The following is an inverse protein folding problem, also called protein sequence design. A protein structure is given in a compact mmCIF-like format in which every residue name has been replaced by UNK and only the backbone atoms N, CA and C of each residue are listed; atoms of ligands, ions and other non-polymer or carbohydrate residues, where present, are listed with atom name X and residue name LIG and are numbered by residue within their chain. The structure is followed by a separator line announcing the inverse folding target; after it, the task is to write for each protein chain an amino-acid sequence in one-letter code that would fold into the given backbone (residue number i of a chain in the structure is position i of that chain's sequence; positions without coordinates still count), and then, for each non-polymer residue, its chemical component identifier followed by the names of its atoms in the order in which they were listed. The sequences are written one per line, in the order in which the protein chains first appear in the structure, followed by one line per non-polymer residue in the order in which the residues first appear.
data_IF_105657397766
#
_entry.id   IF_105657397766
#
_cell.length_a   1.000
_cell.length_b   1.000
_cell.length_c   1.000
_cell.angle_alpha   90.00
_cell.angle_beta   90.00
_cell.angle_gamma   90.00
#
_symmetry.space_group_name_H-M   'P 1'
#
loop_
_entity.id
_entity.type
_entity.pdbx_description
1 polymer ?
#
# COMPACT_ATOMS: atom_id res chain seq x y z
N UNK A 1 4.12 22.95 -12.38
CA UNK A 1 4.35 21.83 -12.18
C UNK A 1 4.71 21.51 -10.76
N UNK A 2 3.66 21.09 -9.63
CA UNK A 2 3.42 20.35 -8.68
C UNK A 2 4.22 19.27 -8.29
N UNK A 3 5.79 19.80 -7.98
CA UNK A 3 6.26 18.54 -7.68
C UNK A 3 5.98 18.42 -5.87
N UNK A 4 5.82 17.80 -5.61
CA UNK A 4 5.03 16.93 -4.34
C UNK A 4 6.79 16.11 -4.10
N UNK A 5 7.11 16.98 -3.28
CA UNK A 5 8.55 15.96 -3.08
C UNK A 5 8.26 14.72 -2.03
N UNK A 6 7.75 13.53 -2.32
CA UNK A 6 7.01 12.51 -1.42
C UNK A 6 8.48 12.26 -0.88
N UNK A 7 8.25 12.21 0.36
CA UNK A 7 9.70 12.06 1.46
C UNK A 7 9.79 10.85 1.97
N UNK A 8 8.91 9.69 1.93
CA UNK A 8 8.94 8.70 2.14
C UNK A 8 8.08 7.46 1.38
N UNK A 9 8.99 6.55 0.69
CA UNK A 9 8.47 4.99 0.16
C UNK A 9 7.55 4.45 1.60
N UNK A 10 6.69 3.55 0.91
CA UNK A 10 5.46 2.64 1.36
C UNK A 10 6.06 1.56 2.31
N UNK A 11 6.16 1.54 3.57
CA UNK A 11 6.47 0.54 4.44
C UNK A 11 5.17 -0.33 4.40
N UNK A 12 4.45 -1.26 4.25
CA UNK A 12 3.24 -1.90 4.55
C UNK A 12 4.07 -3.60 5.48
N UNK A 13 3.29 -3.69 6.21
CA UNK A 13 3.83 -5.04 7.18
C UNK A 13 2.23 -6.22 7.39
N UNK A 14 1.39 -5.56 6.70
CA UNK A 14 -0.13 -6.01 6.66
C UNK A 14 -0.55 -6.61 5.24
N UNK A 15 -0.37 -8.30 5.67
CA UNK A 15 -0.40 -9.01 4.25
C UNK A 15 -1.47 -9.17 3.35
N UNK A 16 -2.88 -8.36 4.10
CA UNK A 16 -3.91 -8.29 3.58
C UNK A 16 -3.90 -7.33 2.62
N UNK A 17 -3.00 -6.35 2.65
CA UNK A 17 -3.13 -5.07 2.02
C UNK A 17 -2.00 -4.97 1.08
N UNK A 18 -0.65 -5.66 1.34
CA UNK A 18 0.00 -6.23 0.57
C UNK A 18 -0.85 -6.98 -0.95
N UNK A 19 -1.45 -8.39 -0.65
CA UNK A 19 -1.93 -9.04 -1.60
C UNK A 19 -2.65 -8.00 -2.25
N UNK A 20 -3.15 -7.29 -1.64
CA UNK A 20 -4.37 -6.08 -2.65
C UNK A 20 -3.66 -4.95 -3.44
N UNK A 21 -2.66 -4.98 -3.06
CA UNK A 21 -1.53 -3.80 -4.14
C UNK A 21 -1.11 -4.66 -5.08
N UNK A 22 -0.23 -6.58 -5.00
CA UNK A 22 0.19 -6.90 -5.94
C UNK A 22 -1.04 -7.10 -6.89
N UNK A 23 -2.25 -7.69 -6.63
CA UNK A 23 -3.18 -7.93 -7.37
C UNK A 23 -3.80 -6.81 -7.88
N UNK A 24 -3.73 -5.56 -7.56
CA UNK A 24 -3.72 -4.22 -8.37
C UNK A 24 -2.27 -3.88 -9.48
N UNK A 25 -1.72 -4.79 -9.82
CA UNK A 25 -0.35 -4.82 -10.51
C UNK A 25 0.86 -4.18 -9.73
N UNK A 26 1.14 -3.70 -8.37
CA UNK A 26 2.17 -2.70 -7.89
C UNK A 26 3.23 -4.10 -7.77
N UNK A 27 4.56 -3.38 -7.90
CA UNK A 27 5.50 -4.58 -7.12
C UNK A 27 6.33 -3.73 -6.51
N UNK A 28 6.26 -4.41 -4.99
CA UNK A 28 7.61 -3.94 -3.88
C UNK A 28 8.78 -3.75 -4.31
N UNK A 29 9.83 -2.87 -4.50
CA UNK A 29 10.71 -2.51 -4.44
C UNK A 29 11.38 -3.61 -3.70
N UNK A 30 11.46 -3.80 -2.63
CA UNK A 30 11.97 -4.73 -1.58
C UNK A 30 10.98 -5.66 -0.32
N UNK A 31 11.32 -6.47 -0.31
CA UNK A 31 10.69 -7.57 1.24
C UNK A 31 11.97 -7.68 1.85
N UNK A 32 11.54 -7.46 2.97
CA UNK A 32 12.21 -7.49 3.89
C UNK A 32 12.31 -7.87 5.42
N UNK A 33 12.75 -8.02 6.13
CA UNK A 33 12.65 -8.94 7.78
C UNK A 33 13.42 -7.15 8.65
N UNK A 34 11.51 -6.78 9.39
CA UNK A 34 11.90 -5.75 10.36
C UNK A 34 12.40 -5.70 11.50
N UNK A 35 12.86 -4.92 12.29
CA UNK A 35 13.88 -4.97 13.45
C UNK A 35 13.28 -5.77 14.69
N UNK A 36 11.99 -6.30 14.29
CA UNK A 36 11.39 -7.09 15.68
C UNK A 36 11.18 -8.64 14.86
N UNK A 37 11.22 -8.99 13.71
CA UNK A 37 11.06 -10.13 12.97
C UNK A 37 10.01 -10.08 12.15
N UNK A 38 9.18 -8.92 12.12
CA UNK A 38 7.95 -8.70 10.92
C UNK A 38 8.42 -8.85 9.68
N UNK A 39 7.63 -9.29 9.07
CA UNK A 39 8.02 -9.37 7.54
C UNK A 39 7.26 -7.93 7.04
N UNK A 40 7.76 -6.81 5.95
CA UNK A 40 7.33 -5.76 5.43
C UNK A 40 7.45 -5.57 3.82
N UNK A 41 6.52 -5.24 3.28
CA UNK A 41 7.04 -4.69 1.83
C UNK A 41 6.93 -3.30 1.14
N UNK A 42 8.18 -3.02 0.62
CA UNK A 42 8.43 -1.58 0.84
C UNK A 42 8.03 -1.50 -0.92
N UNK A 43 6.98 -0.23 -1.21
CA UNK A 43 6.30 0.30 -2.69
C UNK A 43 7.45 1.87 -2.56
N UNK A 44 7.13 2.17 -3.77
CA UNK A 44 8.38 3.03 -4.27
C UNK A 44 6.86 4.26 -4.17
N UNK A 45 7.26 5.24 -3.50
CA UNK A 45 6.28 6.25 -3.61
C UNK A 45 5.95 7.22 -4.86
N UNK A 46 5.27 5.95 -5.59
CA UNK A 46 5.19 7.48 -6.80
C UNK A 46 3.62 7.84 -7.28
N UNK A 47 2.90 8.43 -8.52
CA UNK A 47 1.55 8.85 -8.52
C UNK A 47 0.75 7.87 -8.79
N UNK A 48 1.44 6.06 -9.53
CA UNK A 48 0.72 5.05 -9.66
C UNK A 48 0.44 3.84 -7.95
N UNK A 49 1.95 4.33 -7.45
CA UNK A 49 0.91 3.97 -5.80
C UNK A 49 0.35 4.61 -5.06
N UNK A 50 0.15 5.58 -5.04
CA UNK A 50 -0.86 7.05 -4.31
C UNK A 50 -1.97 6.69 -4.74
N UNK A 51 -2.37 6.52 -5.87
CA UNK A 51 -4.02 6.58 -6.28
C UNK A 51 -4.09 4.80 -5.94
N UNK A 52 -3.42 3.98 -6.10
CA UNK A 52 -3.33 2.61 -5.66
C UNK A 52 -4.09 2.48 -4.41
N UNK A 53 -3.34 2.82 -3.34
CA UNK A 53 -3.02 3.16 -2.13
C UNK A 53 -4.64 4.10 -1.21
N UNK A 54 -5.04 5.03 -2.18
CA UNK A 54 -6.18 5.60 -1.48
C UNK A 54 -7.26 5.25 -2.26
N UNK A 55 -6.83 4.11 -3.11
CA UNK A 55 -8.29 3.20 -3.62
C UNK A 55 -8.48 2.32 -2.42
N UNK A 56 -7.49 1.28 -2.08
CA UNK A 56 -7.39 0.61 -0.81
C UNK A 56 -8.04 1.15 0.50
N UNK A 57 -7.61 2.52 0.75
CA UNK A 57 -8.25 3.19 1.94
C UNK A 57 -10.09 3.52 1.84
N UNK A 58 -10.18 3.37 0.60
CA UNK A 58 -11.68 3.67 0.07
C UNK A 58 -12.42 2.20 0.46
N UNK A 59 -12.00 1.29 -0.08
CA UNK A 59 -12.02 0.22 -0.11
C UNK A 59 -12.40 -0.45 0.80
N UNK A 60 -11.50 -0.68 1.88
CA UNK A 60 -11.49 -0.67 3.91
C UNK A 60 -12.67 0.26 4.05
N UNK A 61 -12.74 1.25 4.12
CA UNK A 61 -14.08 2.09 4.40
C UNK A 61 -15.07 1.65 4.30
N UNK A 62 -15.28 1.20 2.82
CA UNK A 62 -16.98 0.19 2.50
C UNK A 62 -16.86 -0.76 3.26
N UNK A 63 -16.10 -1.51 3.11
CA UNK A 63 -15.99 -2.54 3.77
C UNK A 63 -16.44 -2.54 5.68
N UNK A 64 -15.73 -1.35 6.61
CA UNK A 64 -16.16 -1.47 7.48
C UNK A 64 -17.19 -0.83 7.55
N UNK A 65 -18.02 -0.14 6.68
CA UNK A 65 -19.58 0.21 6.80
C UNK A 65 -20.25 -0.97 6.44
N UNK A 66 -20.02 -2.13 6.14
CA UNK A 66 -21.08 -3.54 6.18
C UNK A 66 -22.03 -3.31 4.80
N UNK A 67 -21.10 -2.17 3.69
CA UNK A 67 -21.71 -2.62 2.46
C UNK A 67 -21.42 -4.00 1.76
N UNK A 68 -21.94 -4.83 1.85
CA UNK A 68 -21.89 -6.49 1.38
C UNK A 68 -22.99 -5.83 0.02
N UNK A 69 -22.78 -5.71 -0.91
CA UNK A 69 -23.60 -6.05 -2.43
C UNK A 69 -24.38 -7.06 -2.09
#
# INVERSE_FOLDING_TARGET
MNDKIYKNDYYIYHLEQVNWLLEQGLKPQRVGIGKHGDYYALFERNQETEDIINRWKLHRRAIQQGIQE
#
